data_IF_890389063362
#
_entry.id   IF_890389063362
#
_cell.length_a   1.000
_cell.length_b   1.000
_cell.length_c   1.000
_cell.angle_alpha   90.00
_cell.angle_beta   90.00
_cell.angle_gamma   90.00
#
_symmetry.space_group_name_H-M   'P 1'
#
loop_
_entity.id
_entity.type
_entity.pdbx_description
1 polymer ?
#
# COMPACT_ATOMS: atom_id res chain seq x y z
N UNK A 1 21.32 -12.43 9.93
CA UNK A 1 20.74 -13.38 10.88
C UNK A 1 20.31 -15.15 9.74
N UNK A 2 20.91 -15.86 9.63
CA UNK A 2 21.41 -16.92 9.01
C UNK A 2 19.87 -17.97 8.63
N UNK A 3 19.54 -17.43 7.22
CA UNK A 3 18.91 -19.02 6.51
C UNK A 3 19.57 -20.26 6.89
N UNK A 4 18.94 -20.52 7.51
CA UNK A 4 19.35 -22.48 7.77
C UNK A 4 18.86 -22.97 6.58
N UNK A 5 19.25 -23.64 6.12
CA UNK A 5 19.01 -24.53 4.88
C UNK A 5 18.02 -25.42 5.68
N UNK A 6 16.56 -25.27 5.18
CA UNK A 6 15.62 -25.97 5.64
C UNK A 6 15.72 -27.24 5.18
N UNK A 7 16.26 -28.30 6.13
CA UNK A 7 16.02 -29.91 5.03
C UNK A 7 14.38 -29.87 4.94
N UNK A 8 13.78 -29.76 3.90
CA UNK A 8 12.55 -29.91 3.47
C UNK A 8 12.19 -31.00 3.74
N UNK A 9 12.64 -32.13 3.81
CA UNK A 9 12.37 -33.78 4.40
C UNK A 9 11.63 -33.25 5.75
N UNK A 10 12.02 -32.27 6.61
CA UNK A 10 11.89 -32.22 7.90
C UNK A 10 10.57 -31.50 7.77
N UNK A 11 10.13 -30.45 7.02
CA UNK A 11 9.19 -29.61 7.10
C UNK A 11 7.58 -30.48 7.11
N UNK A 12 7.67 -31.71 6.12
CA UNK A 12 6.62 -32.58 5.81
C UNK A 12 6.57 -33.37 6.82
N UNK A 13 7.46 -33.91 7.00
CA UNK A 13 7.87 -35.04 8.26
C UNK A 13 7.38 -34.16 9.75
N UNK A 14 7.53 -33.12 9.76
CA UNK A 14 7.17 -32.07 11.23
C UNK A 14 5.85 -32.16 11.70
N UNK A 15 5.19 -32.03 10.31
CA UNK A 15 3.80 -31.26 10.27
C UNK A 15 3.10 -33.13 11.26
N UNK A 16 3.23 -33.90 11.01
CA UNK A 16 2.61 -35.51 10.89
C UNK A 16 3.18 -35.36 12.49
N UNK A 17 4.39 -35.54 12.91
CA UNK A 17 5.11 -35.95 14.18
C UNK A 17 4.93 -34.89 15.10
N UNK A 18 4.70 -33.75 15.16
CA UNK A 18 4.40 -32.76 16.05
C UNK A 18 2.85 -32.88 16.76
N UNK A 19 1.88 -33.86 15.61
CA UNK A 19 0.52 -33.68 16.31
C UNK A 19 0.70 -35.52 17.35
N UNK A 20 1.73 -36.10 17.21
CA UNK A 20 1.54 -37.20 17.81
C UNK A 20 2.59 -37.79 18.34
N UNK A 21 3.52 -36.95 18.45
CA UNK A 21 4.93 -37.07 19.68
C UNK A 21 4.71 -35.81 20.71
N UNK A 22 4.57 -36.22 22.01
CA UNK A 22 4.88 -35.44 23.31
C UNK A 22 6.35 -35.62 22.99
N UNK A 23 6.78 -34.24 23.24
CA UNK A 23 8.48 -33.96 23.54
C UNK A 23 8.95 -34.84 23.76
N UNK A 24 9.66 -35.30 22.76
CA UNK A 24 11.10 -35.88 23.14
C UNK A 24 12.15 -35.65 22.00
N UNK A 25 13.27 -34.74 22.62
CA UNK A 25 14.21 -33.82 21.45
C UNK A 25 15.51 -35.21 21.00
N UNK A 26 14.54 -35.95 20.25
CA UNK A 26 15.35 -37.24 19.10
C UNK A 26 15.99 -36.13 18.23
N UNK A 27 17.25 -36.05 17.47
CA UNK A 27 17.88 -35.41 16.71
C UNK A 27 16.88 -36.37 15.17
N UNK A 28 16.77 -35.09 14.56
CA UNK A 28 16.05 -35.12 13.10
C UNK A 28 17.03 -35.45 12.39
N UNK A 29 17.14 -36.66 11.65
CA UNK A 29 17.82 -37.19 10.64
C UNK A 29 17.78 -36.10 8.95
N UNK A 30 18.51 -34.66 9.21
CA UNK A 30 18.39 -34.64 7.98
C UNK A 30 19.04 -35.13 6.82
N UNK A 31 18.25 -35.35 5.29
CA UNK A 31 18.58 -35.84 4.46
C UNK A 31 18.98 -34.37 3.46
N UNK A 32 19.92 -34.53 3.27
CA UNK A 32 21.00 -33.62 2.61
C UNK A 32 20.47 -33.45 1.47
N UNK A 33 19.40 -33.12 0.59
CA UNK A 33 19.45 -32.76 -1.29
C UNK A 33 20.40 -32.20 -1.79
N UNK A 34 21.12 -32.39 -2.74
CA UNK A 34 22.53 -31.50 -3.28
C UNK A 34 21.70 -31.38 -4.31
N UNK A 35 20.41 -31.33 -5.00
CA UNK A 35 20.54 -31.86 -6.88
C UNK A 35 19.78 -30.20 -7.35
N UNK A 36 19.83 -29.19 -6.32
CA UNK A 36 19.66 -28.14 -6.34
C UNK A 36 20.24 -27.13 -5.49
N UNK A 37 21.69 -26.75 -5.93
CA UNK A 37 22.55 -25.59 -5.31
C UNK A 37 22.36 -24.38 -5.06
N UNK A 38 21.20 -23.79 -5.58
CA UNK A 38 20.50 -22.64 -5.15
C UNK A 38 19.99 -22.42 -3.22
N UNK A 39 20.24 -21.41 -2.80
CA UNK A 39 20.02 -20.84 -1.04
C UNK A 39 18.14 -20.91 -1.96
N UNK A 40 17.64 -21.96 -0.93
CA UNK A 40 16.41 -21.78 -0.87
C UNK A 40 15.67 -21.38 0.50
N UNK A 41 14.78 -20.06 0.11
CA UNK A 41 13.98 -19.41 0.95
C UNK A 41 13.10 -19.73 1.80
N UNK A 42 12.43 -19.99 0.49
CA UNK A 42 10.40 -20.60 1.01
C UNK A 42 10.11 -21.99 0.06
N UNK A 43 9.50 -22.63 0.68
CA UNK A 43 8.98 -23.90 0.00
C UNK A 43 6.95 -24.07 0.64
N UNK A 44 6.34 -24.30 -0.31
CA UNK A 44 5.43 -24.81 -0.68
C UNK A 44 4.61 -26.07 -1.32
N UNK A 45 4.18 -26.57 -0.78
CA UNK A 45 3.48 -27.73 -1.89
C UNK A 45 1.55 -27.83 -2.02
N UNK A 46 1.73 -27.88 -3.70
CA UNK A 46 0.54 -27.86 -4.36
C UNK A 46 -0.26 -29.09 -4.18
N UNK A 47 -1.40 -28.74 -4.42
CA UNK A 47 -2.87 -30.02 -4.51
C UNK A 47 -2.08 -31.31 -5.18
N UNK A 48 -1.33 -31.55 -6.02
CA UNK A 48 -0.59 -32.74 -6.65
C UNK A 48 0.12 -33.18 -5.80
N UNK A 49 0.86 -32.86 -4.80
CA UNK A 49 2.01 -33.07 -3.84
C UNK A 49 3.59 -32.48 -4.31
N UNK A 50 3.22 -31.73 -5.57
CA UNK A 50 4.51 -31.29 -5.79
C UNK A 50 5.32 -29.66 -5.13
N UNK A 51 6.44 -30.18 -4.60
CA UNK A 51 7.06 -29.19 -3.61
C UNK A 51 7.30 -28.31 -4.86
N UNK A 52 7.23 -26.76 -4.44
CA UNK A 52 7.54 -25.36 -5.14
C UNK A 52 8.87 -24.60 -3.63
N UNK A 53 9.62 -24.68 -4.49
CA UNK A 53 10.74 -24.13 -3.73
C UNK A 53 11.53 -22.72 -4.41
N UNK A 54 11.08 -21.64 -3.51
CA UNK A 54 11.58 -19.99 -4.06
C UNK A 54 13.13 -20.09 -3.58
N UNK A 55 13.73 -19.16 -4.78
CA UNK A 55 15.41 -19.30 -4.74
C UNK A 55 15.82 -17.84 -4.06
N UNK A 56 16.84 -17.59 -3.96
CA UNK A 56 17.53 -16.34 -3.69
C UNK A 56 17.17 -15.82 -4.62
N UNK A 57 17.56 -15.54 -6.01
CA UNK A 57 18.02 -14.63 -7.09
C UNK A 57 17.27 -14.79 -7.98
N UNK A 58 17.20 -16.67 -8.21
CA UNK A 58 16.79 -17.19 -10.02
C UNK A 58 15.36 -17.76 -10.31
N UNK A 59 14.27 -17.46 -9.14
CA UNK A 59 13.45 -17.97 -9.93
C UNK A 59 12.55 -19.12 -9.10
N UNK A 60 12.16 -20.05 -9.06
CA UNK A 60 11.29 -20.89 -8.26
C UNK A 60 11.67 -22.76 -9.02
N UNK A 61 11.61 -23.79 -8.96
CA UNK A 61 11.58 -24.77 -8.69
C UNK A 61 10.59 -25.57 -8.43
N UNK A 62 9.90 -26.76 -9.38
CA UNK A 62 8.91 -27.02 -8.94
C UNK A 62 9.34 -28.70 -8.99
N UNK A 63 9.36 -29.78 -7.86
CA UNK A 63 10.23 -30.40 -7.42
C UNK A 63 9.06 -31.50 -7.36
N UNK A 64 9.19 -32.79 -7.48
CA UNK A 64 8.73 -34.24 -6.64
C UNK A 64 9.90 -35.19 -6.16
N UNK A 65 9.34 -35.67 -4.88
CA UNK A 65 10.24 -36.83 -4.57
C UNK A 65 10.38 -38.12 -5.10
N UNK A 66 11.12 -38.80 -5.01
CA UNK A 66 10.67 -39.95 -5.22
C UNK A 66 9.94 -41.16 -4.29
N UNK A 67 9.93 -41.57 -4.49
CA UNK A 67 9.07 -43.13 -3.47
C UNK A 67 9.38 -43.13 -1.78
N UNK A 68 10.69 -43.39 -1.85
CA UNK A 68 11.82 -43.63 -0.90
C UNK A 68 12.07 -42.10 0.04
N UNK A 69 11.74 -40.97 -0.55
CA UNK A 69 11.58 -39.41 0.04
C UNK A 69 12.70 -39.09 -0.17
N UNK A 70 14.08 -40.24 -0.85
CA UNK A 70 15.66 -39.42 -0.18
C UNK A 70 15.84 -38.33 -1.44
N UNK A 71 15.78 -38.49 -2.29
CA UNK A 71 15.63 -37.64 -3.44
C UNK A 71 14.86 -36.71 -4.21
N UNK A 72 14.84 -35.97 -4.91
CA UNK A 72 13.94 -35.62 -6.44
C UNK A 72 14.00 -36.58 -7.62
N UNK A 73 12.93 -37.19 -7.57
CA UNK A 73 12.58 -37.91 -8.87
C UNK A 73 12.49 -36.97 -9.88
N UNK A 74 12.24 -35.97 -10.31
CA UNK A 74 12.33 -34.22 -10.85
C UNK A 74 12.03 -33.21 -10.46
N UNK A 75 12.79 -32.13 -10.95
CA UNK A 75 12.59 -31.17 -10.62
C UNK A 75 12.91 -29.77 -12.11
N UNK A 76 11.88 -29.22 -12.03
CA UNK A 76 12.26 -27.96 -13.31
C UNK A 76 12.53 -26.94 -13.03
N UNK A 77 13.05 -26.04 -13.19
CA UNK A 77 13.12 -24.31 -12.96
C UNK A 77 12.27 -23.92 -13.49
N UNK A 78 11.19 -22.40 -13.33
CA UNK A 78 10.98 -21.47 -13.73
C UNK A 78 11.84 -20.20 -13.23
N UNK A 79 12.03 -19.03 -14.64
CA UNK A 79 12.39 -17.97 -14.14
C UNK A 79 12.57 -17.65 -15.28
N UNK A 80 13.57 -16.09 -14.99
CA UNK A 80 14.17 -15.28 -16.58
C UNK A 80 15.48 -16.25 -17.79
N UNK A 81 16.02 -17.56 -17.08
CA UNK A 81 16.93 -17.90 -17.60
C UNK A 81 16.15 -19.05 -18.66
N UNK A 82 14.90 -19.04 -18.04
CA UNK A 82 14.19 -20.41 -18.94
C UNK A 82 13.38 -19.42 -19.84
N UNK A 83 13.05 -18.28 -19.52
CA UNK A 83 11.67 -17.42 -19.66
C UNK A 83 11.84 -15.88 -20.07
N UNK A 84 12.87 -15.33 -20.84
CA UNK A 84 13.28 -13.90 -20.62
C UNK A 84 12.40 -12.92 -20.04
N UNK A 85 10.42 -13.69 -20.66
CA UNK A 85 9.40 -12.86 -19.98
C UNK A 85 9.34 -13.03 -18.15
N UNK A 86 9.59 -13.68 -17.91
CA UNK A 86 9.74 -13.97 -16.27
C UNK A 86 10.48 -12.90 -15.46
N UNK A 87 10.40 -12.41 -13.93
CA UNK A 87 11.31 -12.04 -13.59
C UNK A 87 12.05 -12.56 -13.14
N UNK A 88 14.02 -11.78 -12.82
CA UNK A 88 14.39 -12.55 -12.27
C UNK A 88 14.45 -13.04 -11.01
N UNK A 89 13.27 -12.70 -9.98
CA UNK A 89 13.39 -13.46 -8.41
C UNK A 89 11.29 -12.94 -8.82
N UNK A 90 11.09 -14.00 -8.28
CA UNK A 90 9.77 -14.85 -7.86
C UNK A 90 9.70 -15.32 -6.34
N UNK A 91 8.94 -14.23 -6.24
CA UNK A 91 8.27 -14.50 -4.45
C UNK A 91 6.87 -16.02 -4.41
N UNK A 92 7.38 -17.19 -4.06
CA UNK A 92 6.70 -17.79 -3.21
C UNK A 92 5.27 -17.56 -2.37
N UNK A 93 4.17 -18.34 -2.69
CA UNK A 93 2.75 -17.97 -1.51
C UNK A 93 1.73 -18.36 -1.68
N UNK A 94 1.04 -19.42 -0.81
CA UNK A 94 0.22 -19.68 -1.51
C UNK A 94 -1.41 -19.56 -0.87
N UNK A 95 -2.68 -18.82 -1.96
CA UNK A 95 -3.70 -18.36 -1.66
C UNK A 95 -4.46 -18.96 -2.25
N UNK A 96 -6.01 -18.58 -1.59
CA UNK A 96 -7.11 -19.44 -2.46
C UNK A 96 -6.82 -21.04 -2.75
N UNK A 97 -6.47 -21.68 -1.99
CA UNK A 97 -5.64 -23.38 -2.41
C UNK A 97 -4.90 -23.54 -3.49
N UNK A 98 -4.23 -22.03 -3.89
CA UNK A 98 -3.09 -21.91 -5.22
C UNK A 98 -1.80 -21.69 -5.10
N UNK A 99 -0.89 -22.56 -5.61
CA UNK A 99 0.51 -22.09 -5.23
C UNK A 99 0.39 -20.51 -6.27
N UNK A 100 1.25 -19.37 -5.79
CA UNK A 100 1.07 -18.20 -6.79
C UNK A 100 2.46 -17.43 -6.78
N UNK A 101 2.96 -16.76 -7.55
CA UNK A 101 3.91 -15.77 -7.35
C UNK A 101 3.96 -14.24 -8.08
N UNK A 102 4.83 -13.57 -7.11
CA UNK A 102 5.23 -12.27 -7.16
C UNK A 102 6.23 -11.82 -7.81
N UNK A 103 6.59 -11.13 -8.57
CA UNK A 103 7.59 -10.95 -9.33
C UNK A 103 7.17 -9.45 -10.24
N UNK A 104 8.06 -8.39 -10.14
CA UNK A 104 7.95 -6.71 -10.78
C UNK A 104 6.41 -6.54 -10.60
N UNK A 105 5.99 -6.19 -9.26
CA UNK A 105 4.59 -5.81 -9.14
C UNK A 105 3.50 -6.82 -10.09
N UNK A 106 3.84 -7.85 -10.19
CA UNK A 106 3.00 -8.80 -10.66
C UNK A 106 2.90 -10.19 -10.18
N UNK A 107 0.89 -10.74 -10.31
CA UNK A 107 1.33 -12.08 -9.56
C UNK A 107 1.02 -12.93 -10.87
N UNK A 108 1.82 -13.91 -10.75
CA UNK A 108 2.15 -15.42 -11.85
C UNK A 108 1.36 -16.33 -10.87
N UNK A 109 0.82 -17.21 -11.64
CA UNK A 109 0.11 -18.91 -11.32
C UNK A 109 0.34 -19.70 -12.31
N UNK A 110 0.78 -20.95 -12.01
CA UNK A 110 1.36 -22.29 -12.90
C UNK A 110 0.07 -22.62 -13.52
N UNK A 111 -0.02 -22.90 -14.92
CA UNK A 111 -0.68 -23.96 -15.98
C UNK A 111 -0.21 -25.05 -15.98
N UNK A 112 -0.79 -25.21 -15.75
CA UNK A 112 -0.18 -27.73 -15.43
C UNK A 112 -0.65 -27.87 -17.08
N UNK A 113 -1.45 -27.24 -18.12
CA UNK A 113 -1.77 -27.35 -19.37
C UNK A 113 -0.41 -27.33 -19.88
N UNK A 114 0.06 -26.02 -19.94
CA UNK A 114 0.93 -25.56 -20.59
C UNK A 114 2.45 -25.42 -20.00
N UNK A 115 2.45 -25.90 -18.98
CA UNK A 115 4.08 -26.54 -17.95
C UNK A 115 4.59 -25.12 -17.67
N UNK A 116 3.77 -23.80 -17.63
CA UNK A 116 4.92 -22.54 -17.70
C UNK A 116 3.76 -21.88 -16.59
N UNK A 117 4.86 -20.72 -16.58
CA UNK A 117 3.79 -19.63 -15.27
C UNK A 117 2.89 -18.58 -16.30
N UNK A 118 2.01 -17.69 -15.80
CA UNK A 118 1.52 -17.29 -16.53
C UNK A 118 0.95 -16.22 -15.43
N UNK A 119 0.35 -14.77 -16.40
CA UNK A 119 -0.23 -13.95 -14.97
C UNK A 119 -1.67 -14.36 -14.64
N UNK A 120 -1.84 -13.94 -13.19
CA UNK A 120 -2.71 -14.31 -12.75
C UNK A 120 -3.78 -13.09 -12.49
N UNK A 121 -4.80 -12.82 -13.66
CA UNK A 121 -5.44 -12.12 -13.94
C UNK A 121 -6.19 -10.93 -12.89
N UNK A 122 -6.70 -12.20 -12.20
CA UNK A 122 -8.13 -11.03 -11.14
C UNK A 122 -6.60 -10.53 -9.68
N UNK A 123 -6.00 -10.89 -9.32
CA UNK A 123 -4.75 -10.33 -8.59
C UNK A 123 -3.98 -9.05 -9.49
N UNK A 124 -3.62 -9.47 -10.52
CA UNK A 124 -3.00 -8.34 -11.23
C UNK A 124 -4.10 -7.02 -11.29
N UNK A 125 -5.18 -7.47 -11.95
CA UNK A 125 -6.38 -6.05 -11.84
C UNK A 125 -6.23 -5.49 -10.48
N UNK A 126 -6.90 -6.20 -9.97
CA UNK A 126 -6.74 -6.01 -8.24
C UNK A 126 -5.60 -4.82 -7.83
N UNK A 127 -4.32 -5.22 -8.19
CA UNK A 127 -3.17 -4.52 -7.91
C UNK A 127 -3.09 -3.40 -8.56
N UNK A 128 -3.93 -3.64 -9.86
CA UNK A 128 -3.20 -2.13 -11.18
C UNK A 128 -2.84 -1.00 -10.85
N UNK A 129 -3.03 -0.47 -9.80
CA UNK A 129 -2.65 1.05 -9.28
C UNK A 129 -1.54 1.24 -8.20
N UNK A 130 -1.74 -0.66 -7.59
CA UNK A 130 -0.52 -0.30 -6.36
C UNK A 130 0.96 -1.09 -6.78
N UNK A 131 1.96 0.03 -6.72
CA UNK A 131 3.02 -0.40 -7.17
C UNK A 131 4.07 -0.60 -6.11
N UNK A 132 5.51 -1.44 -5.99
CA UNK A 132 6.53 -1.46 -5.33
C UNK A 132 6.06 -2.73 -4.00
N UNK A 133 5.22 -3.70 -4.97
CA UNK A 133 4.97 -4.84 -4.21
C UNK A 133 6.58 -5.57 -3.53
N UNK A 134 6.73 -5.57 -2.06
CA UNK A 134 8.17 -6.31 -2.14
C UNK A 134 7.22 -7.60 -1.35
N UNK A 135 6.54 -7.43 -0.76
CA UNK A 135 5.96 -9.04 -0.29
C UNK A 135 4.62 -9.49 0.36
N UNK A 136 4.52 -10.92 -0.25
CA UNK A 136 2.90 -11.60 0.33
C UNK A 136 3.17 -11.96 1.66
N UNK A 137 2.65 -11.48 2.45
CA UNK A 137 2.48 -12.88 4.15
C UNK A 137 0.51 -13.13 3.88
N UNK A 138 1.14 -14.87 3.40
CA UNK A 138 -0.83 -15.25 3.82
C UNK A 138 -0.88 -15.16 5.60
N UNK A 139 -2.18 -14.61 5.79
CA UNK A 139 -2.99 -14.67 6.85
C UNK A 139 -3.37 -16.27 7.46
N UNK A 140 -4.45 -16.71 5.94
CA UNK A 140 -5.24 -18.05 6.54
C UNK A 140 -5.35 -18.49 4.67
N UNK A 141 -6.07 -19.66 4.07
CA UNK A 141 -6.11 -20.14 2.84
C UNK A 141 -6.52 -19.02 1.82
N UNK A 142 -6.74 -17.90 2.12
CA UNK A 142 -7.58 -17.01 0.92
C UNK A 142 -7.31 -15.36 1.66
N UNK A 143 -7.26 -15.00 3.01
CA UNK A 143 -6.22 -13.75 3.35
C UNK A 143 -4.92 -13.89 3.31
N UNK A 144 -4.61 -12.48 3.25
CA UNK A 144 -3.30 -12.66 3.16
C UNK A 144 -3.08 -10.86 2.97
N UNK A 145 -1.78 -10.63 3.67
CA UNK A 145 -1.13 -9.07 3.85
C UNK A 145 -0.57 -9.12 2.21
N UNK A 146 -0.35 -8.13 1.67
CA UNK A 146 0.80 -7.41 0.69
C UNK A 146 1.30 -6.31 1.42
N UNK A 147 2.26 -6.03 1.39
CA UNK A 147 3.39 -5.27 1.78
C UNK A 147 4.28 -4.27 0.57
N UNK A 148 4.38 -3.28 0.22
CA UNK A 148 4.80 -2.37 -0.12
C UNK A 148 5.88 -1.34 0.73
N UNK A 149 6.96 -1.14 -0.10
CA UNK A 149 7.94 0.54 0.68
C UNK A 149 7.05 0.93 1.55
N UNK A 150 5.96 1.54 1.53
CA UNK A 150 5.34 2.45 2.20
C UNK A 150 4.14 2.17 3.08
N UNK A 151 3.12 0.99 2.37
CA UNK A 151 1.64 0.78 2.81
C UNK A 151 1.50 -0.59 3.06
N UNK A 152 0.74 -1.32 3.20
CA UNK A 152 0.44 -2.64 3.70
C UNK A 152 -1.29 -2.92 3.18
N UNK A 153 -1.52 -3.34 2.82
CA UNK A 153 -2.52 -4.22 1.85
C UNK A 153 -3.13 -5.85 2.63
N UNK A 154 -4.67 -5.63 3.83
CA UNK A 154 -5.01 -7.04 3.13
C UNK A 154 -5.72 -7.18 2.65
N UNK A 155 -5.51 -8.31 1.65
CA UNK A 155 -6.21 -8.63 0.87
C UNK A 155 -7.03 -10.15 0.39
N UNK A 156 -8.42 -10.39 0.15
CA UNK A 156 -8.72 -11.46 -0.03
C UNK A 156 -8.88 -12.22 -1.44
N UNK A 157 -8.24 -13.56 -1.53
CA UNK A 157 -8.15 -14.21 -3.02
C UNK A 157 -8.99 -15.80 -2.35
N UNK A 158 -9.70 -15.95 -3.63
CA UNK A 158 -10.58 -17.31 -3.18
C UNK A 158 -9.83 -18.68 -4.62
N UNK A 159 -8.95 -17.74 -5.58
CA UNK A 159 -8.69 -18.47 -6.73
C UNK A 159 -9.54 -18.08 -7.74
N UNK A 160 -10.96 -16.56 -7.64
CA UNK A 160 -11.33 -16.54 -9.21
C UNK A 160 -11.91 -15.12 -8.66
N UNK A 161 -12.06 -14.71 -7.29
CA UNK A 161 -11.85 -13.34 -7.07
C UNK A 161 -11.16 -12.59 -5.75
N UNK A 162 -10.47 -11.30 -6.65
CA UNK A 162 -9.17 -10.31 -5.68
C UNK A 162 -10.00 -9.52 -4.66
N UNK A 163 -9.95 -9.10 -3.72
CA UNK A 163 -10.66 -7.76 -3.08
C UNK A 163 -9.61 -7.27 -2.44
N UNK A 164 -9.10 -6.29 -2.18
CA UNK A 164 -8.46 -5.32 -1.01
C UNK A 164 -9.58 -5.06 -0.12
N UNK A 165 -9.11 -5.75 1.28
CA UNK A 165 -10.40 -5.61 2.07
C UNK A 165 -9.50 -4.30 3.28
N UNK A 166 -8.37 -3.75 3.38
CA UNK A 166 -7.81 -2.71 4.48
C UNK A 166 -6.52 -2.31 3.33
N UNK A 167 -6.57 -1.28 3.85
CA UNK A 167 -5.19 -0.65 3.59
C UNK A 167 -4.62 0.60 4.50
N UNK A 168 -3.69 0.23 4.56
CA UNK A 168 -2.78 1.00 5.54
C UNK A 168 -1.11 1.39 5.48
N UNK A 169 -1.40 2.93 5.47
CA UNK A 169 0.25 3.70 5.36
C UNK A 169 0.77 3.58 6.28
N UNK A 170 1.94 3.37 6.10
CA UNK A 170 2.67 2.84 7.45
C UNK A 170 3.19 4.30 7.67
N UNK A 171 3.91 5.02 6.93
CA UNK A 171 4.60 6.62 6.75
C UNK A 171 3.69 7.45 8.55
N UNK A 172 4.16 6.99 9.64
CA UNK A 172 3.31 7.89 10.89
C UNK A 172 4.82 7.92 11.66
N UNK A 173 4.82 9.02 12.12
CA UNK A 173 5.63 10.09 12.98
C UNK A 173 7.27 9.46 13.00
N UNK A 174 7.95 9.52 12.10
CA UNK A 174 9.45 8.90 12.08
C UNK A 174 8.99 7.75 12.65
N UNK A 175 7.72 6.35 12.20
CA UNK A 175 7.86 5.04 11.86
C UNK A 175 8.10 4.73 10.14
N UNK A 176 8.64 3.51 9.84
CA UNK A 176 9.16 3.41 8.22
C UNK A 176 8.86 1.49 8.63
N UNK A 177 8.70 1.25 7.39
CA UNK A 177 8.86 -0.51 7.22
C UNK A 177 10.46 -0.57 6.76
N UNK A 178 11.31 -1.96 7.50
CA UNK A 178 12.66 -1.96 7.46
C UNK A 178 12.71 -2.19 5.98
N UNK A 179 13.69 -1.15 5.33
CA UNK A 179 13.61 -1.64 3.72
C UNK A 179 14.67 -2.83 3.64
N UNK A 180 14.33 -3.66 2.79
CA UNK A 180 14.59 -5.15 2.40
C UNK A 180 14.66 -6.27 3.56
N UNK A 181 13.60 -5.84 4.71
CA UNK A 181 13.24 -6.77 5.48
C UNK A 181 11.59 -6.61 5.43
N UNK A 182 10.73 -5.91 4.70
CA UNK A 182 9.75 -5.68 5.43
C UNK A 182 8.87 -6.80 5.73
N UNK A 183 7.87 -6.99 6.98
CA UNK A 183 7.70 -7.92 6.96
C UNK A 183 6.29 -7.93 8.26
N UNK A 184 5.37 -8.59 8.21
CA UNK A 184 4.34 -8.82 9.02
C UNK A 184 4.22 -10.42 9.96
N UNK A 185 4.25 -10.06 10.76
CA UNK A 185 3.95 -11.65 11.85
C UNK A 185 2.77 -11.83 12.35
N UNK A 186 1.77 -12.94 11.31
CA UNK A 186 0.75 -13.53 11.48
C UNK A 186 0.45 -14.32 13.19
N UNK A 187 -0.22 -13.87 13.93
CA UNK A 187 -0.11 -14.21 15.53
C UNK A 187 -1.28 -15.15 15.13
N UNK A 188 -2.60 -14.68 14.33
CA UNK A 188 -3.79 -15.30 14.39
C UNK A 188 -4.72 -15.10 13.31
N UNK A 189 -5.69 -15.43 12.73
CA UNK A 189 -6.78 -14.87 11.98
C UNK A 189 -6.95 -13.47 11.98
N UNK A 190 -6.91 -13.09 12.82
CA UNK A 190 -7.67 -11.42 13.43
C UNK A 190 -6.52 -10.65 13.74
N UNK A 191 -5.37 -11.24 14.51
CA UNK A 191 -4.31 -10.25 14.66
C UNK A 191 -2.95 -10.73 14.18
N UNK A 192 -2.64 -9.41 13.63
CA UNK A 192 -1.09 -9.56 12.87
C UNK A 192 -0.16 -8.52 13.67
N UNK A 193 1.36 -8.29 13.33
CA UNK A 193 1.93 -7.70 14.30
C UNK A 193 2.92 -7.03 12.65
N UNK A 194 2.64 -5.66 12.81
CA UNK A 194 3.52 -5.17 11.10
C UNK A 194 4.96 -4.71 12.32
N UNK A 195 5.99 -5.19 11.51
CA UNK A 195 7.20 -4.99 11.63
C UNK A 195 7.69 -3.48 11.39
N UNK A 196 8.36 -2.76 12.42
CA UNK A 196 8.47 -1.77 11.87
C UNK A 196 10.42 -0.94 12.12
N UNK A 197 10.86 -0.06 11.70
CA UNK A 197 12.08 0.11 12.21
C UNK A 197 12.72 0.71 13.66
N UNK A 198 11.33 1.19 14.66
CA UNK A 198 11.10 1.71 15.75
C UNK A 198 10.64 0.99 16.48
N UNK A 199 9.83 -0.30 16.25
CA UNK A 199 8.83 -0.52 17.00
C UNK A 199 8.18 -1.70 16.38
N UNK A 200 6.58 -1.35 16.71
CA UNK A 200 5.62 -2.75 15.61
C UNK A 200 3.82 -1.69 15.75
N UNK A 201 3.47 -2.64 14.80
CA UNK A 201 2.05 -1.98 14.57
C UNK A 201 1.15 -3.34 14.99
N UNK A 202 0.52 -3.10 16.13
CA UNK A 202 -0.65 -4.38 16.07
C UNK A 202 -1.98 -3.98 15.54
N UNK A 203 -2.09 -4.88 14.58
CA UNK A 203 -3.45 -4.85 13.73
C UNK A 203 -4.50 -6.13 14.75
N UNK A 204 -5.64 -5.67 14.67
CA UNK A 204 -7.08 -6.24 15.22
C UNK A 204 -7.58 -6.23 14.27
N UNK A 205 -8.55 -7.09 13.29
CA UNK A 205 -9.33 -6.97 12.48
C UNK A 205 -10.76 -7.24 12.91
N UNK A 206 -10.84 -7.34 14.12
CA UNK A 206 -12.02 -7.44 14.90
C UNK A 206 -12.06 -5.71 15.30
N UNK A 207 -11.34 -5.32 15.99
CA UNK A 207 -11.62 -3.51 16.33
C UNK A 207 -11.01 -2.76 14.96
N UNK A 208 -10.52 -2.50 13.61
CA UNK A 208 -10.57 -2.12 12.67
C UNK A 208 -12.08 -1.90 12.13
N UNK A 209 -13.27 -2.55 12.03
CA UNK A 209 -14.04 -2.19 11.95
C UNK A 209 -15.36 -1.39 12.87
N UNK A 210 -14.84 -1.51 13.35
CA UNK A 210 -15.14 -0.40 14.90
C UNK A 210 -15.28 1.19 14.55
N UNK A 211 -13.94 1.50 14.03
CA UNK A 211 -13.39 3.20 14.01
C UNK A 211 -13.64 3.29 12.76
N UNK A 212 -14.55 3.74 11.84
CA UNK A 212 -14.30 5.01 11.28
C UNK A 212 -14.24 6.21 11.76
N UNK A 213 -12.90 6.28 12.16
CA UNK A 213 -12.48 8.27 12.17
C UNK A 213 -13.09 8.95 11.78
N UNK A 214 -14.33 9.67 12.26
CA UNK A 214 -14.99 10.97 11.47
C UNK A 214 -13.77 11.48 11.06
N UNK A 215 -12.98 12.06 10.16
CA UNK A 215 -12.27 12.89 9.51
C UNK A 215 -12.76 14.34 10.09
N UNK A 216 -12.20 15.19 10.44
CA UNK A 216 -12.57 16.58 11.21
C UNK A 216 -12.09 16.90 9.63
N UNK A 217 -13.43 18.04 9.50
CA UNK A 217 -13.02 18.89 8.18
C UNK A 217 -12.05 20.11 8.93
N UNK A 218 -10.80 20.63 7.69
CA UNK A 218 -10.36 22.10 7.95
C UNK A 218 -10.62 23.03 8.63
N UNK A 219 -10.38 23.61 9.49
CA UNK A 219 -10.46 24.43 10.24
C UNK A 219 -9.85 26.16 9.40
N UNK A 220 -10.44 26.95 9.03
CA UNK A 220 -9.87 28.06 8.52
C UNK A 220 -9.03 29.06 9.46
N UNK A 221 -7.57 29.14 9.28
CA UNK A 221 -7.33 30.25 10.32
C UNK A 221 -7.09 31.49 9.95
N UNK A 222 -6.96 31.85 8.47
CA UNK A 222 -6.51 33.03 8.28
C UNK A 222 -6.91 32.86 6.19
N UNK A 223 -7.36 34.23 6.27
CA UNK A 223 -6.88 34.68 5.04
C UNK A 223 -6.26 35.72 4.65
N UNK A 224 -5.52 35.71 3.91
CA UNK A 224 -5.18 37.09 3.85
C UNK A 224 -4.29 37.40 2.08
N UNK A 225 -4.41 38.39 1.37
CA UNK A 225 -4.11 38.68 0.02
C UNK A 225 -3.25 39.82 0.22
N UNK A 226 -2.28 39.90 -0.73
CA UNK A 226 -1.19 40.77 -1.63
C UNK A 226 0.53 40.42 -1.19
N UNK A 227 1.35 40.36 -1.26
CA UNK A 227 2.50 40.06 -1.35
C UNK A 227 2.97 40.14 0.20
N UNK A 228 3.79 39.58 0.78
CA UNK A 228 4.36 39.08 2.22
C UNK A 228 4.61 40.16 2.44
N UNK A 229 5.21 40.99 2.31
CA UNK A 229 5.38 42.36 3.13
C UNK A 229 4.39 43.39 3.55
N UNK A 230 2.99 43.46 2.68
CA UNK A 230 1.84 43.84 2.70
C UNK A 230 0.89 43.96 2.94
N UNK A 231 1.00 42.05 3.05
CA UNK A 231 -0.26 40.93 3.29
C UNK A 231 -1.55 42.05 4.50
N UNK A 232 -2.72 42.36 3.91
CA UNK A 232 -3.53 42.05 4.84
C UNK A 232 -4.21 41.12 5.71
N UNK A 233 -4.48 40.71 6.55
CA UNK A 233 -5.18 39.59 7.27
C UNK A 233 -6.92 40.02 6.53
N UNK A 234 -7.54 39.31 6.39
CA UNK A 234 -9.45 39.70 6.32
C UNK A 234 -9.87 39.06 7.08
N UNK A 235 -11.11 39.04 7.48
CA UNK A 235 -12.13 38.74 8.41
C UNK A 235 -12.99 37.65 7.89
N UNK A 236 -12.57 36.51 8.45
CA UNK A 236 -13.42 35.26 7.67
C UNK A 236 -14.98 34.87 7.87
N UNK A 237 -15.41 36.10 8.89
CA UNK A 237 -16.95 36.84 9.20
C UNK A 237 -17.65 37.24 8.13
N UNK A 238 -16.73 38.28 7.33
CA UNK A 238 -17.48 39.12 6.23
C UNK A 238 -17.01 37.95 5.07
N UNK A 239 -17.96 38.97 4.44
CA UNK A 239 -17.72 38.77 2.73
C UNK A 239 -16.35 39.59 2.50
N UNK A 240 -15.96 38.84 1.95
CA UNK A 240 -14.06 38.65 1.21
C UNK A 240 -14.28 39.29 0.56
N UNK A 241 -13.63 40.83 -0.05
CA UNK A 241 -13.64 41.35 -1.40
C UNK A 241 -11.68 42.05 -0.96
N UNK A 242 -11.53 41.13 -2.46
CA UNK A 242 -9.78 41.34 -2.70
C UNK A 242 -9.32 42.46 -3.98
N UNK A 243 -8.93 43.32 -3.31
CA UNK A 243 -8.59 44.31 -4.95
C UNK A 243 -7.27 43.98 -5.55
N UNK A 244 -7.78 44.36 -6.86
CA UNK A 244 -7.28 43.63 -7.97
C UNK A 244 -5.63 43.58 -8.16
N UNK A 245 -5.15 44.80 -6.97
CA UNK A 245 -3.86 45.23 -6.93
C UNK A 245 -3.15 44.12 -5.94
N UNK A 246 -4.02 43.42 -5.41
CA UNK A 246 -3.64 42.45 -4.65
C UNK A 246 -3.95 40.83 -4.43
N UNK A 247 -4.41 40.45 -5.75
CA UNK A 247 -4.92 39.55 -5.90
C UNK A 247 -3.87 37.94 -5.98
N UNK A 248 -3.27 37.92 -5.11
CA UNK A 248 -2.18 37.20 -4.59
C UNK A 248 -2.76 36.55 -2.97
N UNK A 249 -3.14 34.90 -2.92
CA UNK A 249 -3.99 34.71 -1.92
C UNK A 249 -3.39 33.99 -1.25
N UNK A 250 -3.32 33.79 0.45
CA UNK A 250 -2.80 32.98 0.79
C UNK A 250 -3.89 32.55 1.83
N UNK A 251 -4.41 31.35 1.85
CA UNK A 251 -5.21 30.57 3.12
C UNK A 251 -4.80 29.77 3.99
N UNK A 252 -4.34 30.19 5.00
CA UNK A 252 -4.33 29.45 5.98
C UNK A 252 -5.19 28.14 6.96
N UNK A 253 -5.25 27.39 7.10
CA UNK A 253 -6.10 26.22 7.85
C UNK A 253 -4.98 25.62 8.97
N UNK A 254 -6.13 24.42 10.04
CA UNK A 254 -5.23 23.86 10.64
C UNK A 254 -6.22 22.30 10.35
N UNK A 255 -6.13 21.09 10.76
CA UNK A 255 -6.19 20.05 11.04
C UNK A 255 -6.46 19.50 11.93
N UNK A 256 -7.62 19.00 12.60
CA UNK A 256 -7.79 18.51 14.40
C UNK A 256 -7.06 17.03 13.91
N UNK A 257 -5.47 17.14 14.87
CA UNK A 257 -4.90 15.96 14.65
C UNK A 257 -4.99 14.62 15.72
N UNK A 258 -6.25 15.44 16.68
CA UNK A 258 -6.42 14.34 17.90
C UNK A 258 -6.47 12.68 17.94
N UNK A 259 -6.26 12.52 16.63
CA UNK A 259 -6.46 11.23 16.53
C UNK A 259 -5.57 10.90 15.14
N UNK A 260 -4.50 11.28 15.36
CA UNK A 260 -2.97 11.69 14.46
C UNK A 260 -2.74 10.15 13.39
N UNK A 261 -3.47 9.45 12.32
CA UNK A 261 -2.87 8.79 11.82
C UNK A 261 -2.54 10.26 10.72
N UNK A 262 -1.68 9.38 9.53
CA UNK A 262 -1.32 10.68 8.36
C UNK A 262 -2.18 11.18 7.63
N UNK A 263 -3.06 12.46 8.19
CA UNK A 263 -3.54 13.03 7.90
C UNK A 263 -3.27 14.15 6.66
N UNK A 264 -4.10 14.12 5.80
CA UNK A 264 -3.46 14.94 4.39
C UNK A 264 -4.96 15.67 4.33
N UNK A 265 -4.42 17.19 3.40
CA UNK A 265 -5.62 18.03 2.66
C UNK A 265 -5.43 17.98 1.41
N UNK A 266 -6.23 18.04 1.17
CA UNK A 266 -6.98 18.09 -0.75
C UNK A 266 -7.73 19.11 -0.52
N UNK A 267 -7.50 20.25 -1.54
CA UNK A 267 -8.21 21.38 -1.87
C UNK A 267 -8.27 21.34 -3.53
N UNK A 268 -9.55 22.63 -3.39
CA UNK A 268 -10.20 22.64 -5.09
C UNK A 268 -10.63 23.79 -5.55
N UNK A 269 -9.82 24.47 -6.19
CA UNK A 269 -10.93 26.50 -6.27
C UNK A 269 -11.65 25.88 -7.41
N UNK A 270 -13.09 25.90 -7.71
CA UNK A 270 -14.09 25.76 -8.31
C UNK A 270 -13.71 26.09 -9.55
N UNK A 271 -13.23 27.71 -10.27
CA UNK A 271 -13.36 28.27 -10.99
C UNK A 271 -11.94 27.87 -11.50
N UNK A 272 -10.92 27.16 -11.43
CA UNK A 272 -9.81 27.37 -11.90
C UNK A 272 -9.26 25.99 -11.75
N UNK A 273 -9.65 24.77 -10.69
CA UNK A 273 -9.20 23.71 -10.61
C UNK A 273 -10.33 22.26 -11.15
N UNK A 274 -10.40 22.11 -12.04
CA UNK A 274 -11.07 20.67 -12.83
C UNK A 274 -11.78 19.87 -11.60
N UNK A 275 -10.02 19.75 -10.86
CA UNK A 275 -9.98 18.52 -10.68
C UNK A 275 -9.46 18.30 -8.90
N UNK A 276 -9.90 17.38 -7.72
CA UNK A 276 -9.21 17.89 -6.40
C UNK A 276 -7.67 17.53 -6.63
N UNK A 277 -7.07 18.75 -5.53
CA UNK A 277 -5.46 18.54 -5.63
C UNK A 277 -5.27 17.20 -5.14
N UNK A 278 -4.05 16.32 -5.56
CA UNK A 278 -3.14 15.50 -4.80
C UNK A 278 -3.65 15.25 -3.46
N UNK A 279 -3.71 14.42 -2.33
CA UNK A 279 -3.18 14.66 -0.77
C UNK A 279 -1.49 14.98 -0.50
N UNK A 280 -2.13 16.36 0.27
CA UNK A 280 -0.66 16.81 0.69
C UNK A 280 -0.88 17.16 1.78
N UNK A 281 0.16 17.05 2.79
CA UNK A 281 0.08 18.02 4.33
C UNK A 281 1.22 18.98 4.05
N UNK A 282 -0.43 20.17 4.42
CA UNK A 282 -0.10 21.76 4.00
C UNK A 282 -0.59 22.28 5.19
N UNK A 283 -0.07 22.89 5.61
CA UNK A 283 -1.16 24.00 6.43
C UNK A 283 -1.56 25.60 5.40
N UNK A 284 -1.10 25.39 4.51
CA UNK A 284 -1.39 27.11 3.65
C UNK A 284 -1.61 26.43 2.29
N UNK A 285 -2.24 27.15 1.66
CA UNK A 285 -2.40 27.29 0.03
C UNK A 285 -1.90 28.75 -0.14
N UNK A 286 -1.26 29.32 -1.73
CA UNK A 286 -1.26 30.43 -2.39
C UNK A 286 -1.84 30.19 -3.33
N UNK A 287 -2.61 31.12 -3.90
CA UNK A 287 -2.92 31.67 -5.54
C UNK A 287 -2.25 32.46 -5.65
N UNK A 288 -1.17 32.76 -6.88
CA UNK A 288 -0.87 33.70 -7.09
C UNK A 288 -1.64 34.31 -8.96
N UNK A 289 -1.84 36.03 -8.46
CA UNK A 289 -2.43 36.25 -9.76
C UNK A 289 -3.70 36.20 -10.23
N UNK A 290 -4.68 35.86 -9.44
CA UNK A 290 -6.01 35.49 -9.63
C UNK A 290 -6.66 36.52 -10.27
N UNK A 291 -7.24 36.17 -11.68
CA UNK A 291 -8.38 37.09 -12.30
C UNK A 291 -9.23 37.63 -11.55
N UNK A 292 -10.05 38.50 -11.72
CA UNK A 292 -10.90 38.96 -11.15
C UNK A 292 -12.38 38.06 -11.35
N UNK A 293 -12.74 37.68 -10.07
CA UNK A 293 -14.12 36.55 -10.27
C UNK A 293 -14.19 36.56 -8.73
N UNK A 294 -15.65 35.59 -8.90
CA UNK A 294 -16.38 34.79 -7.16
C UNK A 294 -15.57 33.31 -7.38
N UNK A 295 -14.94 33.32 -6.49
CA UNK A 295 -14.06 31.92 -5.97
C UNK A 295 -14.71 31.19 -4.80
N UNK A 296 -14.91 30.30 -5.21
CA UNK A 296 -15.08 29.44 -3.60
C UNK A 296 -13.67 28.07 -3.53
N UNK A 297 -13.03 28.40 -2.44
CA UNK A 297 -12.42 27.56 -2.01
C UNK A 297 -13.01 26.32 -1.54
N UNK A 298 -12.76 24.94 -1.64
CA UNK A 298 -13.04 23.85 -1.52
C UNK A 298 -11.82 23.00 -0.14
N UNK A 299 -12.43 22.34 0.81
CA UNK A 299 -10.55 21.97 1.22
C UNK A 299 -11.49 20.54 2.30
N UNK A 300 -10.64 19.91 2.42
CA UNK A 300 -11.16 18.53 3.05
C UNK A 300 -10.05 18.03 3.06
N UNK A 301 -10.12 17.22 4.24
CA UNK A 301 -9.30 16.07 4.71
C UNK A 301 -9.25 14.93 4.78
N UNK A 302 -7.89 14.02 4.49
CA UNK A 302 -8.39 12.56 3.77
C UNK A 302 -7.10 11.86 4.77
N UNK A 303 -7.50 10.66 4.91
CA UNK A 303 -6.50 9.80 5.36
C UNK A 303 -5.94 9.22 4.11
N UNK A 304 -5.99 9.51 2.91
CA UNK A 304 -4.96 8.62 1.62
C UNK A 304 -6.00 7.62 1.49
N UNK A 305 -6.94 6.75 2.29
CA UNK A 305 -7.25 5.62 2.10
C UNK A 305 -9.03 5.74 1.14
N UNK A 306 -9.17 6.56 1.13
CA UNK A 306 -10.32 6.95 0.23
C UNK A 306 -11.54 7.69 1.13
N UNK A 307 -10.78 7.69 2.42
CA UNK A 307 -11.92 8.59 3.34
C UNK A 307 -11.92 10.20 3.61
N UNK A 308 -12.60 10.87 3.60
CA UNK A 308 -12.67 11.87 3.35
C UNK A 308 -13.68 12.45 4.52
N UNK A 309 -13.44 14.01 4.71
CA UNK A 309 -14.23 14.84 5.69
C UNK A 309 -14.98 15.70 5.14
N UNK A 310 -15.87 16.06 5.64
CA UNK A 310 -16.94 17.28 5.04
C UNK A 310 -15.83 17.96 4.35
N UNK A 311 -16.64 18.87 3.34
CA UNK A 311 -15.84 20.31 2.97
C UNK A 311 -16.19 21.14 3.52
N UNK A 312 -14.76 22.06 4.17
CA UNK A 312 -14.53 23.25 4.54
C UNK A 312 -14.45 24.18 3.27
N UNK A 313 -15.44 25.05 3.33
CA UNK A 313 -16.15 26.39 2.21
C UNK A 313 -15.19 27.99 2.31
N UNK A 314 -14.44 28.35 1.41
CA UNK A 314 -14.52 29.59 1.83
C UNK A 314 -14.56 30.34 0.32
N UNK A 315 -16.04 30.98 0.50
CA UNK A 315 -16.12 32.34 -0.40
C UNK A 315 -15.16 33.42 -0.85
N UNK A 316 -14.97 34.06 -1.81
CA UNK A 316 -13.93 35.35 -2.18
C UNK A 316 -14.34 36.10 -3.22
N UNK A 317 -14.45 36.91 -3.63
CA UNK A 317 -14.16 37.64 -4.68
C UNK A 317 -12.87 38.35 -5.23
N UNK A 318 -12.55 38.70 -6.39
CA UNK A 318 -11.42 39.63 -6.44
C UNK A 318 -11.86 40.30 -7.25
N UNK A 319 -11.61 41.46 -7.04
CA UNK A 319 -12.45 42.81 -7.77
C UNK A 319 -12.30 43.77 -9.03
N UNK A 320 -12.81 44.05 -9.57
CA UNK A 320 -12.32 44.57 -11.06
C UNK A 320 -11.12 45.14 -11.01
N UNK A 321 -10.40 45.72 -11.81
CA UNK A 321 -9.29 46.89 -12.02
C UNK A 321 -10.22 47.91 -12.23
N UNK A 322 -9.70 49.10 -11.51
CA UNK A 322 -10.28 50.25 -11.20
C UNK A 322 -10.27 50.48 -12.70
N UNK A 323 -9.85 50.27 -13.93
CA UNK A 323 -10.02 50.88 -15.47
C UNK A 323 -10.78 50.09 -15.89
N UNK A 324 -11.36 48.73 -15.20
CA UNK A 324 -12.48 47.82 -16.06
C UNK A 324 -13.93 48.49 -15.13
N UNK A 325 -14.15 49.75 -14.93
CA UNK A 325 -15.86 49.85 -13.94
C UNK A 325 -16.23 50.73 -15.33
N UNK A 326 -17.84 50.53 -14.77
CA UNK A 326 -18.73 50.95 -15.63
C UNK A 326 -18.14 52.46 -15.77
N UNK A 327 -17.70 53.32 -14.75
CA UNK A 327 -17.28 54.64 -14.44
C UNK A 327 -16.31 54.92 -15.57
N UNK A 328 -15.28 54.16 -15.53
CA UNK A 328 -14.10 54.69 -16.37
C UNK A 328 -14.73 54.22 -18.40
N UNK A 329 -16.03 53.93 -18.48
CA UNK A 329 -15.80 53.62 -19.89
C UNK A 329 -17.21 55.00 -19.98
N UNK A 330 -17.34 55.78 -18.92
CA UNK A 330 -18.36 57.00 -18.99
C UNK A 330 -17.70 57.88 -19.18
N UNK A 331 -16.49 58.08 -18.96
CA UNK A 331 -15.61 59.27 -18.67
C UNK A 331 -14.56 59.59 -19.46
N UNK A 332 -14.57 58.29 -20.42
CA UNK A 332 -13.75 58.06 -21.50
C UNK A 332 -14.72 58.22 -22.93
#
# INVERSE_FOLDING_TARGET
TCALPISIMNALALQDTFEHAGMDSRVMSAISMRQIADPIYNAEVDHLGNIWLETSSRGVYKCRLNDEQSAFRYYTYYGNEKDSSLPARLQLFKSGGRILFLGNDQFYIYDEVNDNLQLEQHLNRCFETIHDLKRIVPIDSEESWAITGSSVYRFFYDGYIARIREAYKVEADNLSLITAYENISVLNDSLSLICLDAGFILHDSHRSKRQTVELSAPNLEFIHAGKEQNAGFMDLNKTIHIPYKDNTVTVGFSVNAAFAGNLFVQYQLEEMDSTWSAPKRLNSISYARLPQGKYILRLRTTDGLNNYSPDTLLEFDVLPPWYNTVWWYLTC
#
